data_IF_736927983983
#
_entry.id   IF_736927983983
#
_cell.length_a   1.000
_cell.length_b   1.000
_cell.length_c   1.000
_cell.angle_alpha   90.00
_cell.angle_beta   90.00
_cell.angle_gamma   90.00
#
_symmetry.space_group_name_H-M   'P 1'
#
loop_
_entity.id
_entity.type
_entity.pdbx_description
1 polymer ?
#
# COMPACT_ATOMS: atom_id res chain seq x y z
N UNK A 1 -30.67 28.26 48.51
CA UNK A 1 -32.31 26.96 48.41
C UNK A 1 -33.21 27.22 47.76
N UNK A 2 -33.42 26.79 46.94
CA UNK A 2 -33.90 25.21 46.65
C UNK A 2 -34.57 25.11 45.38
N UNK A 3 -33.76 23.65 44.77
CA UNK A 3 -34.47 23.18 43.64
C UNK A 3 -36.29 22.93 43.53
N UNK A 4 -36.24 22.82 41.67
CA UNK A 4 -36.96 21.23 42.17
C UNK A 4 -38.54 21.44 41.21
N UNK A 5 -38.91 21.14 40.09
CA UNK A 5 -39.80 20.02 39.24
C UNK A 5 -40.87 21.12 38.25
N UNK A 6 -41.37 20.53 37.24
CA UNK A 6 -41.15 19.30 36.71
C UNK A 6 -42.03 19.26 35.37
N UNK A 7 -42.05 18.34 34.38
CA UNK A 7 -42.68 18.04 33.49
C UNK A 7 -43.36 18.50 32.71
N UNK A 8 -43.50 18.03 30.62
CA UNK A 8 -43.99 17.19 29.95
C UNK A 8 -44.20 18.23 28.64
N UNK A 9 -43.58 18.06 27.69
CA UNK A 9 -44.01 18.56 26.21
C UNK A 9 -44.32 16.67 25.69
N UNK A 10 -45.40 16.55 25.37
CA UNK A 10 -45.78 15.44 24.38
C UNK A 10 -46.63 15.78 23.16
N UNK A 11 -46.56 16.22 22.36
CA UNK A 11 -47.33 16.03 20.74
C UNK A 11 -46.79 16.22 19.88
N UNK A 12 -47.13 15.87 18.58
CA UNK A 12 -46.96 15.89 17.24
C UNK A 12 -45.48 15.63 16.91
N UNK A 13 -45.35 13.72 16.11
CA UNK A 13 -45.05 13.46 15.28
C UNK A 13 -45.99 12.42 14.71
N UNK A 14 -46.39 12.80 12.79
CA UNK A 14 -47.30 12.12 12.40
C UNK A 14 -47.24 12.74 10.83
N UNK A 15 -46.35 12.32 10.03
CA UNK A 15 -46.27 12.57 8.66
C UNK A 15 -45.38 12.21 7.79
N UNK A 16 -45.08 10.64 7.77
CA UNK A 16 -44.23 10.33 6.21
C UNK A 16 -42.90 10.56 5.59
N UNK A 17 -41.65 9.66 4.47
CA UNK A 17 -41.97 8.12 4.60
C UNK A 17 -40.91 7.51 4.62
N UNK A 18 -41.11 6.35 4.40
CA UNK A 18 -40.29 5.15 4.39
C UNK A 18 -38.82 5.05 3.72
N UNK A 19 -38.18 5.39 4.17
CA UNK A 19 -36.53 4.94 3.73
C UNK A 19 -35.00 5.11 5.00
N UNK A 20 -35.59 4.23 5.94
CA UNK A 20 -34.68 4.31 6.64
C UNK A 20 -34.39 3.44 7.60
N UNK A 21 -34.72 2.17 7.72
CA UNK A 21 -34.97 1.14 8.96
C UNK A 21 -33.83 0.57 8.80
N UNK A 22 -33.13 0.28 8.03
CA UNK A 22 -31.57 -0.17 8.33
C UNK A 22 -29.82 0.09 8.79
N UNK A 23 -30.16 1.55 9.54
CA UNK A 23 -28.64 2.13 9.86
C UNK A 23 -28.72 2.31 11.19
N UNK A 24 -30.22 1.44 11.94
CA UNK A 24 -29.78 1.15 13.37
C UNK A 24 -29.94 0.11 14.17
N UNK A 25 -29.39 -0.64 13.97
CA UNK A 25 -29.05 -2.12 13.85
C UNK A 25 -27.85 -2.71 13.95
N UNK A 26 -26.19 -1.59 13.21
CA UNK A 26 -25.05 -1.95 13.34
C UNK A 26 -24.35 -1.81 14.24
N UNK A 27 -24.94 -1.14 15.24
CA UNK A 27 -24.10 -0.20 16.21
C UNK A 27 -23.94 -1.14 17.49
N UNK A 28 -24.80 -2.19 17.72
CA UNK A 28 -25.04 -3.05 19.09
C UNK A 28 -23.78 -4.15 19.44
N UNK A 29 -22.84 -4.29 18.13
CA UNK A 29 -22.09 -5.66 18.01
C UNK A 29 -20.72 -5.50 18.11
N UNK A 30 -20.26 -3.83 19.01
CA UNK A 30 -19.01 -3.72 18.76
C UNK A 30 -18.21 -3.55 20.31
N UNK A 31 -19.37 -3.73 21.03
CA UNK A 31 -18.56 -3.53 22.45
C UNK A 31 -18.76 -4.31 23.37
N UNK A 32 -18.46 -5.69 22.58
CA UNK A 32 -18.75 -7.03 23.97
C UNK A 32 -17.20 -8.02 23.12
N UNK A 33 -15.87 -7.13 22.56
CA UNK A 33 -14.55 -7.66 22.62
C UNK A 33 -14.19 -7.16 22.95
N UNK A 34 -13.61 -6.76 24.12
CA UNK A 34 -12.69 -6.42 25.02
C UNK A 34 -11.74 -7.22 25.93
N UNK A 35 -12.97 -7.67 26.22
CA UNK A 35 -12.55 -8.95 27.87
C UNK A 35 -12.54 -10.23 27.25
N UNK A 36 -11.61 -11.01 26.66
CA UNK A 36 -11.17 -12.37 26.29
C UNK A 36 -9.56 -12.93 25.88
N UNK A 37 -8.69 -11.98 26.10
CA UNK A 37 -7.91 -12.72 25.88
C UNK A 37 -6.81 -12.99 27.06
N UNK A 38 -6.74 -13.53 28.07
CA UNK A 38 -5.81 -13.99 28.59
C UNK A 38 -5.62 -15.78 28.91
N UNK A 39 -4.35 -16.48 28.17
CA UNK A 39 -3.92 -17.55 28.35
C UNK A 39 -4.56 -18.64 27.16
N UNK A 40 -3.63 -19.28 26.63
CA UNK A 40 -3.90 -20.42 25.77
C UNK A 40 -2.77 -21.20 25.83
N UNK A 41 -2.30 -22.05 27.28
CA UNK A 41 -1.36 -23.31 27.24
C UNK A 41 -2.11 -24.57 26.28
N UNK A 42 -1.49 -25.22 25.75
CA UNK A 42 -1.92 -26.47 24.92
C UNK A 42 -3.09 -27.32 25.33
N UNK A 43 -3.80 -27.98 24.46
CA UNK A 43 -4.16 -29.14 24.80
C UNK A 43 -5.16 -29.53 23.35
N UNK A 44 -4.95 -31.10 23.47
CA UNK A 44 -5.55 -31.91 22.08
C UNK A 44 -6.81 -31.60 22.04
N UNK A 45 -7.45 -31.46 20.57
CA UNK A 45 -8.81 -31.31 20.10
C UNK A 45 -8.94 -33.02 20.32
N UNK A 46 -10.11 -33.88 21.08
CA UNK A 46 -10.47 -34.44 20.71
C UNK A 46 -12.00 -34.36 20.06
N UNK A 47 -12.71 -34.63 19.11
CA UNK A 47 -14.39 -34.14 18.43
C UNK A 47 -14.90 -35.04 18.74
N UNK A 48 -15.91 -34.50 19.85
CA UNK A 48 -17.25 -34.92 20.04
C UNK A 48 -18.45 -33.88 19.20
N UNK A 49 -18.79 -34.75 18.67
CA UNK A 49 -20.70 -34.55 17.78
C UNK A 49 -21.46 -34.96 18.59
N UNK A 50 -22.84 -33.15 19.30
CA UNK A 50 -23.37 -33.64 19.90
C UNK A 50 -24.44 -33.17 19.00
N UNK A 51 -25.27 -34.32 18.32
CA UNK A 51 -26.55 -33.98 17.80
C UNK A 51 -27.66 -33.13 17.93
N UNK A 52 -28.09 -32.09 17.38
CA UNK A 52 -29.32 -31.58 17.49
C UNK A 52 -30.58 -32.24 16.92
N UNK A 53 -31.93 -32.09 16.93
CA UNK A 53 -32.70 -32.79 16.57
C UNK A 53 -33.76 -31.46 16.05
N UNK A 54 -33.78 -31.57 14.09
CA UNK A 54 -34.95 -30.85 14.58
C UNK A 54 -35.97 -31.58 13.52
N UNK A 55 -37.00 -31.64 12.76
CA UNK A 55 -37.86 -32.34 12.26
C UNK A 55 -38.62 -31.82 10.87
N UNK A 56 -38.63 -32.89 9.99
CA UNK A 56 -39.62 -33.15 9.22
C UNK A 56 -38.87 -32.87 7.39
N UNK A 57 -39.38 -34.26 6.54
CA UNK A 57 -40.05 -34.21 5.31
C UNK A 57 -38.67 -33.52 4.24
N UNK A 58 -38.10 -35.05 3.77
CA UNK A 58 -38.53 -35.24 1.78
C UNK A 58 -37.79 -36.43 1.67
N UNK A 59 -37.42 -37.03 0.44
CA UNK A 59 -38.05 -38.68 0.41
C UNK A 59 -36.11 -38.84 -0.39
N UNK A 60 -36.06 -40.72 0.21
CA UNK A 60 -35.21 -41.32 0.12
C UNK A 60 -34.21 -41.85 -1.37
N UNK A 61 -32.84 -41.69 -1.20
CA UNK A 61 -32.28 -42.21 -2.43
C UNK A 61 -31.19 -42.63 -1.80
N UNK A 62 -31.17 -44.41 -2.25
CA UNK A 62 -29.49 -45.10 -1.95
C UNK A 62 -28.16 -44.91 -1.55
N UNK A 63 -28.24 -45.67 -0.48
CA UNK A 63 -26.63 -45.89 0.23
C UNK A 63 -25.79 -46.41 -0.97
N UNK A 64 -24.68 -45.78 -0.98
CA UNK A 64 -23.54 -46.56 -1.69
C UNK A 64 -22.22 -45.90 -0.87
N UNK A 65 -22.15 -46.91 0.02
CA UNK A 65 -20.79 -46.79 1.04
C UNK A 65 -19.48 -47.51 0.18
N UNK A 66 -18.68 -46.58 -0.64
CA UNK A 66 -17.37 -47.25 -1.22
C UNK A 66 -15.96 -47.13 0.29
N UNK A 67 -15.89 -48.28 0.66
CA UNK A 67 -14.77 -48.65 1.42
C UNK A 67 -13.75 -48.64 0.37
N UNK A 68 -12.43 -47.66 0.68
CA UNK A 68 -11.36 -48.00 0.26
C UNK A 68 -10.36 -47.58 1.03
N UNK A 69 -9.80 -49.03 1.38
CA UNK A 69 -8.28 -49.00 2.08
C UNK A 69 -7.33 -48.45 1.41
N UNK A 70 -6.76 -47.69 1.16
CA UNK A 70 -5.44 -47.26 0.86
C UNK A 70 -3.96 -47.54 1.73
N UNK A 71 -3.18 -48.71 1.80
CA UNK A 71 -2.21 -48.61 2.41
C UNK A 71 -1.33 -48.08 1.19
N UNK A 72 -0.16 -46.73 2.02
CA UNK A 72 0.68 -46.85 1.02
C UNK A 72 1.86 -47.31 -0.02
N UNK A 73 2.26 -47.82 -1.04
CA UNK A 73 2.93 -48.72 -1.64
C UNK A 73 4.55 -48.59 -1.33
N UNK A 74 4.78 -49.92 -1.06
CA UNK A 74 6.63 -49.98 -0.88
C UNK A 74 7.32 -49.75 -2.54
N UNK A 75 8.13 -48.85 -2.61
CA UNK A 75 9.24 -48.70 -3.14
C UNK A 75 10.10 -50.03 -3.48
N UNK A 76 9.80 -51.13 -4.54
CA UNK A 76 10.79 -52.12 -5.08
C UNK A 76 11.47 -51.84 -5.92
N UNK A 77 12.52 -51.39 -6.07
CA UNK A 77 13.77 -51.65 -6.91
C UNK A 77 15.27 -51.39 -6.33
N UNK A 78 15.39 -52.92 -6.23
CA UNK A 78 16.81 -53.61 -6.00
C UNK A 78 16.35 -54.13 -7.59
N UNK A 79 17.87 -54.09 -8.26
CA UNK A 79 19.03 -54.17 -8.58
C UNK A 79 19.70 -53.50 -9.60
N UNK A 80 20.90 -52.34 -9.40
CA UNK A 80 22.05 -52.51 -10.40
C UNK A 80 23.37 -52.17 -9.82
N UNK A 81 23.71 -52.82 -9.54
CA UNK A 81 25.27 -53.01 -9.17
C UNK A 81 26.26 -52.24 -10.53
N UNK A 82 26.51 -50.94 -9.97
CA UNK A 82 27.63 -50.41 -10.52
C UNK A 82 28.23 -48.97 -9.28
N UNK A 83 29.38 -49.32 -9.53
CA UNK A 83 30.41 -49.11 -8.32
C UNK A 83 30.30 -47.02 -8.50
N UNK A 84 29.95 -46.52 -7.97
CA UNK A 84 30.61 -44.86 -7.84
C UNK A 84 32.05 -44.91 -8.06
N UNK A 85 33.06 -44.49 -8.62
CA UNK A 85 34.11 -43.96 -8.40
C UNK A 85 34.90 -43.06 -7.45
N UNK A 86 35.58 -42.88 -6.88
CA UNK A 86 36.02 -42.34 -5.58
C UNK A 86 36.50 -41.17 -6.50
N UNK A 87 36.09 -40.09 -5.31
CA UNK A 87 36.42 -38.44 -5.45
C UNK A 87 37.81 -38.31 -5.80
N UNK A 88 38.41 -37.34 -6.09
CA UNK A 88 39.53 -36.95 -6.71
C UNK A 88 39.65 -35.90 -5.24
N UNK A 89 41.53 -36.09 -4.79
CA UNK A 89 41.62 -34.96 -3.59
C UNK A 89 41.22 -33.74 -4.45
N UNK A 90 40.92 -33.00 -3.34
CA UNK A 90 41.47 -31.20 -2.87
C UNK A 90 41.53 -30.57 -4.60
N UNK A 91 41.15 -29.96 -4.80
CA UNK A 91 41.33 -28.69 -6.03
C UNK A 91 41.38 -27.40 -5.40
N UNK A 92 42.83 -27.00 -5.26
CA UNK A 92 42.11 -25.39 -4.43
C UNK A 92 41.25 -24.55 -5.59
N UNK A 93 40.70 -24.39 -4.87
CA UNK A 93 39.57 -22.99 -4.85
C UNK A 93 40.34 -21.67 -4.91
N UNK A 94 40.86 -21.09 -6.21
CA UNK A 94 41.41 -19.59 -6.20
C UNK A 94 40.29 -18.61 -5.64
N UNK A 95 40.63 -17.40 -5.11
CA UNK A 95 39.43 -16.22 -4.62
C UNK A 95 39.04 -15.82 -5.26
N UNK A 96 38.08 -16.31 -6.47
CA UNK A 96 37.11 -15.51 -7.13
C UNK A 96 36.14 -15.32 -6.07
N UNK A 97 35.76 -13.80 -5.76
CA UNK A 97 35.13 -12.80 -4.80
C UNK A 97 33.35 -13.27 -5.35
N UNK A 98 32.73 -14.18 -4.47
CA UNK A 98 31.55 -14.14 -4.12
C UNK A 98 30.99 -13.51 -3.24
N UNK A 99 30.30 -12.28 -4.06
CA UNK A 99 29.22 -11.63 -3.72
C UNK A 99 28.03 -12.58 -3.23
N UNK A 100 28.34 -13.41 -2.64
CA UNK A 100 27.10 -14.16 -1.97
C UNK A 100 26.25 -13.25 -1.06
N UNK A 101 24.93 -12.54 -1.71
CA UNK A 101 23.65 -12.49 -1.20
C UNK A 101 23.35 -14.12 -0.35
N UNK A 102 24.02 -14.18 0.51
CA UNK A 102 23.01 -15.88 0.79
C UNK A 102 22.20 -15.35 2.16
N UNK A 103 21.11 -15.71 1.63
CA UNK A 103 19.70 -15.19 2.47
C UNK A 103 19.61 -16.14 3.56
N UNK A 104 20.58 -16.00 4.70
CA UNK A 104 20.64 -16.73 5.78
C UNK A 104 19.21 -15.93 6.39
N UNK A 105 17.98 -17.09 6.84
CA UNK A 105 17.30 -17.08 7.09
C UNK A 105 17.06 -16.14 8.87
N UNK A 106 16.04 -15.50 8.99
CA UNK A 106 16.08 -14.54 9.64
C UNK A 106 16.93 -14.33 10.88
N UNK A 107 17.91 -12.82 10.42
CA UNK A 107 18.81 -11.86 11.43
C UNK A 107 17.42 -11.36 12.15
N UNK A 108 17.18 -10.64 13.27
CA UNK A 108 16.27 -9.76 14.43
C UNK A 108 16.33 -8.77 13.35
N UNK A 109 14.62 -7.97 13.43
CA UNK A 109 14.55 -6.82 12.80
C UNK A 109 15.49 -5.35 12.60
N UNK A 110 16.28 -5.72 13.48
CA UNK A 110 17.10 -4.26 14.38
C UNK A 110 18.59 -5.11 13.91
N UNK A 111 18.88 -5.99 13.29
CA UNK A 111 20.11 -6.46 12.52
C UNK A 111 20.83 -5.56 11.64
N UNK A 112 22.03 -5.12 11.63
CA UNK A 112 22.74 -4.34 10.98
C UNK A 112 23.79 -5.07 10.00
N UNK A 113 23.79 -4.87 8.76
CA UNK A 113 24.62 -5.08 7.98
C UNK A 113 26.07 -5.08 8.14
N UNK A 114 27.03 -5.71 7.81
CA UNK A 114 29.15 -4.82 7.52
C UNK A 114 28.91 -3.63 7.27
N UNK A 115 28.21 -3.01 6.33
CA UNK A 115 28.53 -1.88 6.02
C UNK A 115 27.45 -0.59 6.85
N UNK A 116 26.71 -1.37 7.52
CA UNK A 116 25.90 -0.32 8.64
C UNK A 116 24.61 0.11 8.26
N UNK A 117 24.14 -0.38 7.28
CA UNK A 117 22.77 -0.34 6.96
C UNK A 117 21.87 -1.23 7.76
N UNK A 118 20.65 -1.50 7.48
CA UNK A 118 19.27 -2.20 8.56
C UNK A 118 18.89 -3.01 7.60
N UNK A 119 19.12 -4.55 7.49
CA UNK A 119 18.44 -4.91 6.34
C UNK A 119 17.27 -5.13 6.04
N UNK A 120 16.61 -5.13 6.93
CA UNK A 120 15.11 -5.33 6.65
C UNK A 120 14.30 -3.67 5.95
N UNK A 121 15.33 -2.93 5.91
CA UNK A 121 14.74 -1.58 5.62
C UNK A 121 15.59 -1.61 3.97
N UNK A 122 16.92 -1.91 3.76
CA UNK A 122 17.47 -2.36 2.51
C UNK A 122 16.21 -3.22 1.64
N UNK A 123 15.66 -4.40 1.99
CA UNK A 123 14.80 -5.32 1.98
C UNK A 123 13.26 -4.24 1.57
N UNK A 124 12.93 -3.72 2.62
CA UNK A 124 11.67 -2.77 1.93
C UNK A 124 12.56 -1.80 0.42
N UNK A 125 13.08 -1.11 0.55
CA UNK A 125 13.80 -0.24 -0.70
C UNK A 125 14.03 -1.36 -1.95
N UNK A 126 14.22 -2.40 -2.04
CA UNK A 126 14.55 -3.50 -2.99
C UNK A 126 13.07 -3.69 -2.92
N UNK A 127 11.57 -4.27 -2.54
CA UNK A 127 10.57 -4.50 -2.46
C UNK A 127 9.72 -3.25 -3.54
N UNK A 128 10.56 -1.99 -3.18
CA UNK A 128 9.94 -0.72 -4.14
C UNK A 128 10.13 -0.81 -5.36
N UNK A 129 11.31 -1.64 -5.74
CA UNK A 129 11.57 -1.30 -7.32
C UNK A 129 10.53 -2.28 -7.95
N UNK A 130 9.74 -3.41 -7.47
CA UNK A 130 9.24 -4.27 -7.86
C UNK A 130 7.47 -3.80 -8.34
N UNK A 131 7.47 -2.41 -7.23
CA UNK A 131 6.25 -1.69 -7.85
C UNK A 131 5.97 -0.68 -9.36
N UNK A 132 4.77 -0.85 -9.33
CA UNK A 132 4.39 -0.10 -10.62
C UNK A 132 5.14 1.52 -10.70
N UNK A 133 5.47 2.07 -11.97
CA UNK A 133 6.10 3.35 -11.91
C UNK A 133 5.27 4.10 -11.33
N UNK A 134 5.53 5.40 -11.06
CA UNK A 134 5.16 6.37 -10.52
C UNK A 134 5.85 8.13 -10.42
N UNK A 135 5.33 8.54 -11.09
CA UNK A 135 6.39 10.28 -11.69
C UNK A 135 5.73 11.11 -10.79
N UNK A 136 6.85 12.00 -10.27
CA UNK A 136 6.11 13.57 -9.62
C UNK A 136 7.10 14.38 -10.29
N UNK A 137 6.44 15.40 -11.02
CA UNK A 137 6.78 16.47 -11.32
C UNK A 137 6.37 18.37 -10.97
N UNK A 138 7.38 18.57 -10.11
CA UNK A 138 6.42 19.64 -9.73
C UNK A 138 7.45 21.26 -10.40
N UNK A 139 6.32 22.18 -10.69
CA UNK A 139 6.63 23.46 -11.35
C UNK A 139 6.09 24.44 -10.70
N UNK A 140 6.16 26.14 -11.05
CA UNK A 140 5.97 26.74 -10.42
C UNK A 140 4.27 26.99 -10.41
N UNK A 141 3.67 26.83 -11.01
CA UNK A 141 2.31 26.76 -11.44
C UNK A 141 1.78 25.92 -10.46
N UNK A 142 1.87 24.19 -10.15
CA UNK A 142 1.75 23.31 -9.40
C UNK A 142 2.40 21.96 -9.69
N UNK A 143 1.64 20.97 -8.69
CA UNK A 143 2.75 19.93 -9.03
C UNK A 143 1.44 18.80 -9.78
N UNK A 144 2.13 17.93 -10.94
CA UNK A 144 1.76 16.90 -11.73
C UNK A 144 2.43 15.35 -10.71
N UNK A 145 1.48 14.15 -10.68
CA UNK A 145 1.46 13.16 -10.30
C UNK A 145 1.16 12.59 -11.26
N UNK A 146 1.95 11.07 -11.87
CA UNK A 146 1.59 10.45 -12.67
C UNK A 146 1.84 9.30 -12.31
N UNK A 147 1.33 8.83 -12.74
CA UNK A 147 1.24 6.53 -12.52
C UNK A 147 0.79 6.05 -13.15
N UNK A 148 1.52 4.88 -13.33
CA UNK A 148 1.24 3.54 -14.28
C UNK A 148 -0.06 2.70 -13.23
N UNK A 149 -1.04 2.73 -14.28
CA UNK A 149 -1.80 1.27 -14.16
C UNK A 149 -1.49 0.49 -14.51
N UNK A 150 -0.80 -0.65 -13.90
CA UNK A 150 -1.33 -2.68 -14.01
C UNK A 150 -2.21 -2.98 -14.06
N UNK A 151 -2.85 -2.97 -15.12
CA UNK A 151 -4.28 -3.98 -15.06
C UNK A 151 -3.93 -5.39 -15.78
N UNK A 152 -4.03 -6.15 -14.48
CA UNK A 152 -3.16 -7.88 -15.17
C UNK A 152 -4.46 -8.56 -15.86
N UNK A 153 -5.79 -7.72 -16.03
CA UNK A 153 -6.66 -8.62 -16.14
C UNK A 153 -7.57 -7.76 -17.50
N UNK A 154 -8.55 -7.87 -17.96
CA UNK A 154 -9.59 -7.07 -18.94
C UNK A 154 -10.88 -7.47 -18.27
N UNK A 155 -10.73 -8.14 -17.21
CA UNK A 155 -12.06 -7.85 -16.29
C UNK A 155 -11.61 -7.44 -15.15
N UNK A 156 -10.76 -7.18 -14.60
CA UNK A 156 -10.33 -5.72 -13.50
C UNK A 156 -10.82 -4.56 -14.30
N UNK A 157 -11.92 -4.31 -12.45
CA UNK A 157 -12.21 -2.56 -12.86
C UNK A 157 -10.70 -1.41 -12.78
N UNK A 158 -10.85 -1.06 -13.75
CA UNK A 158 -10.06 0.03 -13.81
C UNK A 158 -9.63 1.39 -12.77
N UNK A 159 -11.02 1.14 -12.87
CA UNK A 159 -11.45 2.36 -11.12
C UNK A 159 -11.45 2.02 -10.05
N UNK A 160 -11.25 0.58 -10.06
CA UNK A 160 -11.10 0.49 -8.60
C UNK A 160 -9.46 0.08 -7.90
N UNK A 161 -8.48 0.23 -8.94
CA UNK A 161 -7.19 0.17 -8.67
C UNK A 161 -6.96 1.95 -8.97
N UNK A 162 -7.00 2.58 -7.28
CA UNK A 162 -6.29 3.52 -6.46
C UNK A 162 -5.01 3.56 -6.51
N UNK A 163 -3.90 4.70 -7.24
CA UNK A 163 -2.56 4.52 -6.84
C UNK A 163 -2.28 5.76 -6.41
N UNK A 164 -3.36 6.86 -7.38
CA UNK A 164 -3.40 8.04 -7.03
C UNK A 164 -4.63 8.55 -5.83
N UNK A 165 -4.48 8.93 -4.21
CA UNK A 165 -5.13 9.50 -3.45
C UNK A 165 -5.35 10.50 -2.91
N UNK A 166 -6.30 11.19 -2.81
CA UNK A 166 -6.41 12.59 -1.77
C UNK A 166 -5.83 12.07 -0.20
N UNK A 167 -5.23 13.07 0.60
CA UNK A 167 -4.64 13.16 1.78
C UNK A 167 -5.95 14.72 2.58
N UNK A 168 -5.44 15.26 1.43
CA UNK A 168 -6.62 16.63 2.03
C UNK A 168 -6.63 17.30 0.80
N UNK A 169 -7.24 18.59 0.76
CA UNK A 169 -7.93 19.19 -0.30
C UNK A 169 -6.97 19.89 -1.28
N UNK A 170 -5.41 20.33 -0.29
CA UNK A 170 -4.42 20.54 -1.05
C UNK A 170 -2.93 19.73 -1.20
N UNK A 171 -3.36 18.19 -0.47
CA UNK A 171 -2.62 17.41 -0.44
C UNK A 171 -3.00 16.21 -1.20
N UNK A 172 -2.25 15.57 -2.29
CA UNK A 172 -2.15 14.49 -2.96
C UNK A 172 -1.22 13.39 -2.84
N UNK A 173 -1.23 12.26 -2.60
CA UNK A 173 -0.20 11.31 -2.82
C UNK A 173 -0.25 10.08 -4.11
N UNK A 174 0.62 9.91 -4.66
CA UNK A 174 1.44 8.75 -5.14
C UNK A 174 2.00 7.80 -4.55
N UNK A 175 1.80 6.34 -4.36
CA UNK A 175 2.64 4.96 -4.26
C UNK A 175 2.92 4.21 -4.76
N UNK A 176 4.23 3.51 -4.37
CA UNK A 176 4.43 2.67 -5.40
C UNK A 176 5.34 1.19 -4.41
N UNK A 177 5.22 0.15 -4.80
CA UNK A 177 5.55 -1.23 -3.80
C UNK A 177 3.83 -1.77 -3.56
N UNK A 178 4.43 -1.88 -1.99
CA UNK A 178 2.70 -2.83 -1.62
C UNK A 178 1.79 -2.07 -1.53
N UNK A 179 0.91 -1.62 -2.08
CA UNK A 179 -0.46 -0.93 -2.04
C UNK A 179 -1.26 -0.62 -0.47
N UNK A 180 -1.32 -2.11 0.01
CA UNK A 180 -1.49 -2.51 1.55
C UNK A 180 -1.11 -1.82 2.57
N UNK A 181 0.34 -1.26 2.32
CA UNK A 181 1.03 -0.85 3.19
C UNK A 181 0.48 0.78 3.24
N UNK A 182 0.14 1.05 1.95
CA UNK A 182 0.09 2.37 1.46
C UNK A 182 -1.05 3.13 2.24
N UNK A 183 -1.68 2.53 2.04
CA UNK A 183 -3.30 2.44 2.74
C UNK A 183 -3.49 2.73 4.18
N UNK A 184 -2.41 2.42 5.22
CA UNK A 184 -2.16 2.97 6.20
C UNK A 184 -1.61 3.91 6.60
N UNK A 185 -0.93 3.81 6.06
CA UNK A 185 0.37 5.51 5.69
C UNK A 185 -1.09 6.49 5.36
N UNK A 186 -1.19 6.42 4.55
CA UNK A 186 -2.44 7.74 3.75
C UNK A 186 -3.47 7.79 5.13
N UNK A 187 -4.26 6.73 5.06
CA UNK A 187 -4.87 6.74 6.51
C UNK A 187 -4.51 7.56 7.82
N UNK A 188 -3.07 7.83 7.97
CA UNK A 188 -2.92 8.40 9.35
C UNK A 188 -2.43 9.52 8.77
N UNK A 189 -1.68 10.05 7.70
CA UNK A 189 -1.95 11.01 7.01
C UNK A 189 -3.40 11.83 7.72
N UNK A 190 -3.97 11.20 6.69
CA UNK A 190 -5.67 12.08 6.74
C UNK A 190 -6.32 12.28 8.28
N UNK A 191 -6.03 11.30 9.16
CA UNK A 191 -6.28 11.69 10.42
C UNK A 191 -5.41 12.91 10.85
N UNK A 192 -3.71 12.45 10.80
CA UNK A 192 -2.95 14.09 10.93
C UNK A 192 -3.48 15.33 10.46
N UNK A 193 -3.51 15.36 9.17
CA UNK A 193 -3.94 16.59 8.74
C UNK A 193 -5.43 17.18 9.39
N UNK A 194 -5.95 16.23 9.24
CA UNK A 194 -7.89 16.86 9.95
C UNK A 194 -7.62 17.30 11.21
N UNK A 195 -6.57 16.38 12.01
CA UNK A 195 -6.71 16.80 13.66
C UNK A 195 -5.63 18.33 13.56
N UNK A 196 -4.77 18.56 13.06
CA UNK A 196 -3.94 19.56 12.35
C UNK A 196 -4.90 20.99 12.09
N UNK A 197 -5.84 20.79 11.60
CA UNK A 197 -6.74 21.55 10.69
C UNK A 197 -7.82 21.66 12.28
N UNK A 198 -8.14 20.93 12.53
CA UNK A 198 -9.10 20.98 14.44
C UNK A 198 -8.69 21.52 15.27
N UNK A 199 -7.13 21.72 15.64
CA UNK A 199 -6.08 22.34 16.92
C UNK A 199 -6.18 23.92 15.80
N UNK A 200 -5.63 23.91 14.84
CA UNK A 200 -5.22 25.24 14.33
C UNK A 200 -6.28 26.22 13.37
N UNK A 201 -6.78 26.05 13.22
CA UNK A 201 -7.68 26.03 12.28
C UNK A 201 -6.85 26.48 10.69
N UNK A 202 -6.18 25.92 10.83
CA UNK A 202 -5.40 26.00 9.37
C UNK A 202 -4.67 24.36 8.46
N UNK A 203 -5.00 24.63 7.01
CA UNK A 203 -4.79 23.09 6.63
C UNK A 203 -2.75 22.91 6.58
N UNK A 204 -2.72 22.23 7.07
CA UNK A 204 -1.24 21.09 7.33
C UNK A 204 -0.50 21.58 6.13
N UNK A 205 0.88 21.76 6.57
CA UNK A 205 2.35 21.92 5.45
C UNK A 205 2.30 20.48 5.12
N UNK A 206 2.62 20.72 3.55
CA UNK A 206 3.21 19.54 2.83
C UNK A 206 4.36 18.57 3.89
N UNK A 207 5.11 19.61 4.10
CA UNK A 207 6.43 19.07 5.02
C UNK A 207 6.14 18.69 6.53
N UNK A 208 5.25 19.02 6.54
CA UNK A 208 4.43 18.21 8.42
C UNK A 208 4.11 17.37 7.76
N UNK A 209 3.07 17.19 6.80
CA UNK A 209 2.17 16.27 6.58
C UNK A 209 3.08 15.00 6.33
N UNK A 210 4.21 15.29 5.41
CA UNK A 210 5.12 14.25 5.06
C UNK A 210 6.15 13.60 6.35
N UNK A 211 6.52 14.29 7.36
CA UNK A 211 6.91 14.35 8.52
C UNK A 211 6.24 13.16 9.55
N UNK A 212 5.14 13.46 9.62
CA UNK A 212 4.03 12.44 10.31
C UNK A 212 4.23 11.39 9.87
N UNK A 213 4.20 10.73 8.09
CA UNK A 213 3.75 9.87 7.56
C UNK A 213 5.54 8.77 7.55
N UNK A 214 6.27 9.36 8.13
CA UNK A 214 8.41 9.05 8.35
C UNK A 214 8.02 8.95 9.80
N UNK A 215 7.51 9.40 10.59
CA UNK A 215 7.40 9.51 11.62
C UNK A 215 6.45 7.71 12.36
N UNK A 216 5.66 7.57 11.80
CA UNK A 216 4.75 6.58 11.46
C UNK A 216 6.15 5.11 10.99
N UNK A 217 6.06 5.77 10.11
CA UNK A 217 7.65 4.21 9.08
C UNK A 217 8.66 4.18 9.86
N UNK A 218 8.67 4.96 10.55
CA UNK A 218 9.80 4.67 11.89
C UNK A 218 9.55 3.35 13.13
N UNK A 219 7.99 3.26 13.33
CA UNK A 219 7.57 2.60 14.27
C UNK A 219 7.70 1.40 13.74
N UNK A 220 8.67 0.64 13.51
CA UNK A 220 9.01 -1.51 13.06
C UNK A 220 9.93 -1.32 14.65
N UNK A 221 10.00 -2.99 14.75
CA UNK A 221 11.20 -3.37 15.69
C UNK A 221 10.71 -4.05 16.74
N UNK A 222 11.45 -4.27 17.64
CA UNK A 222 11.37 -5.01 19.01
C UNK A 222 10.97 -3.77 19.79
N UNK A 223 10.57 -3.55 20.83
CA UNK A 223 10.20 -1.67 21.56
C UNK A 223 11.63 -2.10 22.24
N UNK A 224 11.91 -1.07 22.41
CA UNK A 224 12.94 -0.46 22.89
C UNK A 224 11.92 0.39 23.87
N UNK A 225 12.22 0.33 25.36
CA UNK A 225 11.94 0.47 26.52
C UNK A 225 11.04 1.76 26.21
N UNK A 226 9.89 2.18 26.76
CA UNK A 226 9.06 3.53 26.29
C UNK A 226 7.73 3.45 25.03
N UNK A 227 8.45 2.90 23.72
CA UNK A 227 7.82 3.07 22.95
C UNK A 227 6.56 1.78 22.01
N UNK A 228 5.68 1.90 22.13
CA UNK A 228 4.62 0.98 21.92
C UNK A 228 5.04 0.94 20.55
N UNK A 229 5.63 -0.42 19.94
CA UNK A 229 5.95 -0.89 19.02
C UNK A 229 4.31 -1.73 18.28
N UNK A 230 4.58 -0.90 17.21
CA UNK A 230 3.48 -1.48 16.20
C UNK A 230 3.06 -2.18 15.11
N UNK A 231 4.47 -2.22 14.89
CA UNK A 231 4.75 -3.07 13.50
C UNK A 231 5.87 -4.41 13.91
N UNK A 232 5.89 -5.18 13.27
CA UNK A 232 6.75 -6.66 13.13
C UNK A 232 7.71 -6.22 11.67
N UNK A 233 7.62 -5.14 11.19
CA UNK A 233 8.32 -4.87 9.65
C UNK A 233 8.39 -3.94 9.53
N UNK A 234 8.82 -3.00 8.66
CA UNK A 234 9.06 -1.63 8.13
C UNK A 234 7.98 -2.04 6.86
N UNK A 235 7.32 -0.75 6.24
CA UNK A 235 6.66 -0.45 5.39
C UNK A 235 7.00 -0.77 4.06
N UNK A 236 6.88 -1.74 2.99
CA UNK A 236 7.56 -2.03 1.66
C UNK A 236 6.88 -1.03 0.85
N UNK A 237 6.57 0.32 0.65
CA UNK A 237 6.16 1.17 -0.19
C UNK A 237 7.00 2.91 -0.05
N UNK A 238 6.81 3.34 -1.19
CA UNK A 238 7.77 4.64 -1.12
C UNK A 238 6.13 5.58 -1.54
N UNK A 239 6.08 6.92 -1.19
CA UNK A 239 5.48 8.19 -1.09
C UNK A 239 5.91 8.48 -2.18
N UNK A 240 4.99 9.36 -3.22
CA UNK A 240 5.46 10.64 -3.51
C UNK A 240 4.31 11.20 -3.21
N UNK A 241 4.53 11.99 -1.92
CA UNK A 241 3.63 13.22 -1.08
C UNK A 241 3.56 14.81 -2.53
N UNK A 242 3.05 15.48 -3.10
CA UNK A 242 2.17 16.26 -4.04
C UNK A 242 1.63 17.08 -2.93
N UNK A 243 1.65 18.44 -3.07
CA UNK A 243 0.78 19.41 -2.19
C UNK A 243 1.36 20.92 -2.69
N UNK A 244 0.62 22.06 -2.29
CA UNK A 244 0.31 22.95 -2.36
C UNK A 244 -0.33 23.95 -1.41
N UNK A 245 0.84 24.47 -0.51
CA UNK A 245 0.82 25.49 0.78
C UNK A 245 1.54 27.12 0.55
N UNK A 246 1.69 27.74 1.57
CA UNK A 246 2.23 28.61 1.93
C UNK A 246 3.49 29.01 1.17
N UNK A 247 4.29 27.80 1.18
CA UNK A 247 5.67 27.61 0.49
C UNK A 247 5.59 27.89 -1.20
N UNK A 248 4.42 27.46 -1.64
CA UNK A 248 4.29 27.10 -3.14
C UNK A 248 3.89 25.62 -3.44
N UNK A 249 4.14 25.07 -4.75
CA UNK A 249 4.04 23.88 -4.78
C UNK A 249 5.12 22.78 -4.43
N UNK A 250 4.97 21.67 -4.02
CA UNK A 250 6.26 20.57 -3.19
C UNK A 250 5.75 19.54 -3.64
N UNK A 251 6.86 18.58 -3.76
CA UNK A 251 6.82 17.68 -4.09
C UNK A 251 7.86 16.69 -3.10
N UNK A 252 7.41 15.82 -2.31
CA UNK A 252 8.41 14.95 -1.50
C UNK A 252 8.17 13.64 -1.68
N UNK A 253 9.17 13.26 -1.64
CA UNK A 253 9.48 11.79 -1.94
C UNK A 253 9.78 10.89 -0.09
N UNK A 254 8.70 10.02 0.23
CA UNK A 254 9.05 9.44 1.73
C UNK A 254 9.73 7.94 1.48
N UNK A 255 10.50 7.76 1.98
CA UNK A 255 11.33 6.73 1.91
C UNK A 255 10.74 5.18 3.18
N UNK A 256 11.00 4.13 3.00
CA UNK A 256 10.49 3.44 4.02
C UNK A 256 11.44 3.41 5.49
N UNK A 257 12.55 4.08 4.92
CA UNK A 257 13.30 4.32 6.19
C UNK A 257 13.10 5.53 7.23
N UNK A 258 11.52 5.81 7.26
CA UNK A 258 11.28 6.95 7.84
C UNK A 258 12.39 8.19 7.02
N UNK A 259 13.14 8.70 5.89
CA UNK A 259 13.50 9.52 5.53
C UNK A 259 12.88 10.14 4.67
N UNK A 260 12.41 11.68 4.47
CA UNK A 260 12.21 11.98 3.34
C UNK A 260 12.79 13.42 3.02
N UNK A 261 12.86 13.46 1.56
CA UNK A 261 13.39 14.43 0.63
C UNK A 261 12.25 15.50 0.08
N UNK A 262 12.83 16.47 -0.16
CA UNK A 262 12.20 17.33 -1.51
C UNK A 262 12.72 17.20 -2.44
N UNK A 263 11.69 16.89 -3.58
CA UNK A 263 12.15 16.72 -5.25
C UNK A 263 11.60 17.73 -6.02
N UNK A 264 11.97 18.32 -6.87
CA UNK A 264 11.56 19.09 -8.20
C UNK A 264 11.20 18.39 -9.15
N UNK A 265 11.62 16.69 -9.31
CA UNK A 265 10.73 15.84 -9.96
C UNK A 265 11.58 14.92 -9.39
N UNK A 266 10.56 13.20 -9.03
CA UNK A 266 11.42 12.64 -8.82
C UNK A 266 10.47 11.24 -9.46
N UNK A 267 10.64 9.85 -9.52
CA UNK A 267 10.38 7.93 -10.44
C UNK A 267 10.51 7.92 -8.96
N UNK A 268 9.67 6.89 -8.78
CA UNK A 268 9.68 5.65 -8.21
C UNK A 268 9.30 4.64 -8.65
N UNK A 269 9.31 3.73 -8.17
CA UNK A 269 8.72 1.90 -8.82
C UNK A 269 10.11 1.37 -9.86
N UNK A 270 9.56 0.16 -10.53
CA UNK A 270 10.38 -0.75 -11.32
C UNK A 270 10.71 0.10 -12.31
N UNK A 271 10.06 1.15 -13.40
CA UNK A 271 10.80 2.43 -14.15
C UNK A 271 11.65 3.46 -13.64
N UNK A 272 12.03 3.49 -12.34
CA UNK A 272 12.50 4.70 -11.67
C UNK A 272 13.53 4.57 -11.95
N UNK A 273 14.77 4.14 -12.25
CA UNK A 273 15.72 4.21 -12.81
C UNK A 273 15.86 4.88 -14.10
N UNK A 274 15.40 4.67 -15.57
CA UNK A 274 15.30 5.22 -16.87
C UNK A 274 14.39 6.25 -17.08
N UNK A 275 13.44 6.41 -15.88
CA UNK A 275 12.48 7.70 -15.87
C UNK A 275 13.00 8.67 -14.98
N UNK A 276 14.24 8.64 -13.87
CA UNK A 276 14.86 9.58 -13.95
C UNK A 276 16.02 10.01 -14.48
N UNK A 277 16.70 9.34 -15.16
CA UNK A 277 17.34 9.72 -16.31
C UNK A 277 16.82 10.26 -17.29
N UNK A 278 15.52 9.83 -18.01
CA UNK A 278 14.78 10.80 -19.15
C UNK A 278 14.77 12.35 -17.96
N UNK A 279 13.96 12.54 -16.78
CA UNK A 279 13.03 13.12 -16.24
C UNK A 279 15.12 14.41 -15.54
N UNK A 280 16.44 14.11 -15.36
CA UNK A 280 17.03 14.76 -15.56
C UNK A 280 17.55 15.36 -16.72
N UNK A 281 16.95 15.09 -18.12
CA UNK A 281 17.62 15.24 -18.94
C UNK A 281 16.68 16.87 -19.62
N UNK A 282 15.62 16.31 -19.64
CA UNK A 282 14.11 17.38 -20.07
C UNK A 282 13.58 17.93 -19.12
N UNK A 283 14.01 17.61 -17.78
CA UNK A 283 13.64 18.88 -16.74
C UNK A 283 13.97 20.23 -16.57
N UNK A 284 13.36 21.78 -16.55
CA UNK A 284 13.62 22.64 -16.10
C UNK A 284 12.87 23.01 -15.24
N UNK A 285 12.79 24.48 -14.66
CA UNK A 285 12.28 25.31 -13.18
C UNK A 285 11.07 25.74 -14.02
N UNK A 286 11.31 26.21 -15.35
CA UNK A 286 10.36 27.01 -16.00
C UNK A 286 9.36 26.27 -16.82
N UNK A 287 8.88 24.48 -16.75
CA UNK A 287 7.73 24.45 -17.32
C UNK A 287 6.61 24.97 -16.66
N UNK A 288 5.92 24.97 -17.82
CA UNK A 288 4.34 25.23 -17.42
C UNK A 288 3.71 23.69 -16.50
N UNK A 289 2.25 23.84 -16.24
CA UNK A 289 1.74 22.58 -15.88
C UNK A 289 1.67 21.59 -17.01
N UNK A 290 1.11 22.30 -18.22
CA UNK A 290 1.08 21.65 -19.38
C UNK A 290 2.31 20.68 -19.96
N UNK A 291 3.24 21.81 -20.15
CA UNK A 291 4.26 20.61 -20.51
C UNK A 291 5.05 19.84 -19.40
N UNK A 292 4.97 19.57 -18.23
CA UNK A 292 5.00 19.07 -17.20
C UNK A 292 3.69 17.92 -16.85
N UNK A 293 2.69 17.75 -17.31
CA UNK A 293 1.54 16.41 -17.66
C UNK A 293 2.30 16.05 -18.99
N UNK A 294 3.33 16.56 -19.84
CA UNK A 294 3.25 16.23 -21.66
C UNK A 294 4.93 15.17 -20.82
N UNK A 295 5.69 16.17 -20.01
CA UNK A 295 7.37 15.58 -19.87
C UNK A 295 6.65 14.06 -18.96
N UNK A 296 5.64 13.92 -18.08
CA UNK A 296 4.94 13.02 -17.06
C UNK A 296 4.77 11.96 -17.77
N UNK A 297 3.79 11.64 -19.05
CA UNK A 297 3.23 11.11 -20.05
C UNK A 297 4.45 10.36 -20.79
N UNK A 298 5.35 11.18 -21.26
CA UNK A 298 6.39 11.16 -22.53
C UNK A 298 7.66 10.04 -21.56
N UNK A 299 7.90 10.48 -20.39
CA UNK A 299 8.64 9.39 -19.48
C UNK A 299 7.72 8.58 -18.78
N UNK A 300 6.72 8.10 -18.83
CA UNK A 300 5.70 6.99 -18.96
C UNK A 300 6.05 6.10 -19.37
N UNK A 301 5.55 6.62 -20.47
CA UNK A 301 5.61 5.96 -22.29
C UNK A 301 7.04 5.43 -22.64
N UNK A 302 8.53 5.93 -21.96
CA UNK A 302 8.98 5.00 -22.22
C UNK A 302 9.60 3.90 -21.41
N UNK A 303 9.10 4.22 -20.18
CA UNK A 303 9.17 2.97 -19.07
C UNK A 303 7.90 1.49 -19.19
N UNK A 304 7.22 2.08 -19.56
CA UNK A 304 6.17 1.01 -19.22
C UNK A 304 6.37 0.18 -20.31
N UNK A 305 5.77 -1.18 -19.99
CA UNK A 305 5.66 -2.49 -21.16
C UNK A 305 4.51 -2.76 -21.91
N UNK A 306 3.61 -2.06 -21.38
CA UNK A 306 2.26 -1.87 -22.57
C UNK A 306 2.38 -0.53 -22.88
N UNK A 307 1.34 -0.23 -23.76
CA UNK A 307 1.19 0.61 -24.84
C UNK A 307 0.64 1.70 -24.00
N UNK A 308 0.87 2.79 -23.80
CA UNK A 308 0.72 4.01 -23.01
C UNK A 308 -1.24 4.03 -23.88
N UNK A 309 -2.18 4.32 -23.14
CA UNK A 309 -3.52 4.33 -23.20
C UNK A 309 -4.27 5.26 -21.96
N UNK A 310 -5.37 5.91 -22.00
CA UNK A 310 -5.70 6.84 -21.15
C UNK A 310 -6.47 5.93 -19.71
N UNK A 311 -6.60 4.65 -20.40
CA UNK A 311 -7.07 3.39 -19.23
C UNK A 311 -6.11 3.28 -17.93
N UNK A 312 -4.66 2.79 -18.81
CA UNK A 312 -3.30 2.20 -17.94
C UNK A 312 -2.86 3.34 -17.39
N UNK A 313 -2.81 4.60 -17.33
CA UNK A 313 -2.15 6.03 -16.99
C UNK A 313 -2.90 7.08 -16.07
N UNK A 314 -3.07 6.92 -14.87
CA UNK A 314 -3.38 7.89 -14.20
C UNK A 314 -3.15 9.13 -14.12
N UNK A 315 -3.08 11.06 -13.82
CA UNK A 315 -2.97 11.72 -13.87
C UNK A 315 -3.54 12.28 -12.65
N UNK A 316 -2.62 13.28 -11.55
CA UNK A 316 -3.52 14.26 -10.73
C UNK A 316 -2.52 15.52 -10.81
N UNK A 317 -3.76 16.69 -10.57
CA UNK A 317 -2.49 18.28 -10.13
C UNK A 317 -2.87 18.45 -8.77
N UNK A 318 -2.44 19.29 -8.29
CA UNK A 318 -2.13 20.00 -7.18
C UNK A 318 -2.15 21.27 -7.89
N UNK A 319 -2.71 22.46 -7.59
CA UNK A 319 -2.46 23.54 -8.04
C UNK A 319 -3.76 24.69 -6.85
N UNK A 320 -2.66 25.83 -6.51
CA UNK A 320 -3.60 26.89 -5.91
C UNK A 320 -4.96 27.07 -5.70
N UNK A 321 -5.38 26.97 -7.17
CA UNK A 321 -6.64 27.23 -6.89
C UNK A 321 -7.94 26.23 -6.95
N UNK A 322 -7.20 24.68 -7.63
CA UNK A 322 -8.50 23.53 -7.44
C UNK A 322 -8.22 22.75 -6.62
N UNK A 323 -7.36 22.99 -5.85
CA UNK A 323 -6.50 21.93 -5.11
C UNK A 323 -6.17 20.86 -5.43
N UNK A 324 -5.84 19.62 -4.68
CA UNK A 324 -5.98 18.51 -5.48
C UNK A 324 -7.01 17.75 -6.12
N UNK A 325 -6.64 17.90 -7.57
CA UNK A 325 -7.70 16.79 -8.48
C UNK A 325 -6.97 15.61 -9.26
N UNK A 326 -7.80 14.49 -9.25
CA UNK A 326 -7.61 13.67 -10.15
C UNK A 326 -8.21 13.72 -11.75
N UNK A 327 -7.91 13.18 -12.66
CA UNK A 327 -7.82 13.46 -13.81
C UNK A 327 -9.12 12.32 -14.64
N UNK A 328 -9.99 12.92 -14.64
CA UNK A 328 -11.22 11.86 -15.30
C UNK A 328 -10.72 11.59 -16.56
N UNK A 329 -11.47 10.41 -17.10
CA UNK A 329 -11.08 9.65 -18.04
C UNK A 329 -10.85 10.57 -19.50
N UNK A 330 -11.70 11.59 -19.44
CA UNK A 330 -11.82 12.55 -20.99
C UNK A 330 -10.72 13.81 -21.39
N UNK A 331 -10.32 13.78 -19.47
CA UNK A 331 -9.28 14.84 -19.57
C UNK A 331 -7.71 13.94 -20.01
N UNK A 332 -7.43 12.77 -19.21
CA UNK A 332 -6.83 11.94 -19.79
C UNK A 332 -6.45 11.69 -21.21
N UNK A 333 -7.89 11.17 -21.94
CA UNK A 333 -7.86 11.27 -23.34
C UNK A 333 -6.79 12.35 -24.11
N UNK A 334 -7.42 13.52 -24.09
CA UNK A 334 -6.96 14.61 -24.16
C UNK A 334 -5.68 15.03 -24.08
N UNK A 335 -4.82 14.71 -22.92
CA UNK A 335 -3.52 14.72 -22.83
C UNK A 335 -2.64 13.78 -23.10
N UNK A 336 -3.42 12.76 -23.58
CA UNK A 336 -2.73 11.77 -24.15
C UNK A 336 -2.58 12.03 -25.59
N UNK A 337 -3.60 12.87 -26.35
CA UNK A 337 -3.92 13.15 -27.38
C UNK A 337 -2.77 13.86 -28.08
N UNK A 338 -2.44 14.64 -27.51
CA UNK A 338 -1.14 15.86 -26.93
C UNK A 338 0.32 15.49 -27.43
N UNK A 339 0.40 14.38 -26.45
CA UNK A 339 1.95 13.02 -26.71
C UNK A 339 2.05 12.89 -28.51
N UNK A 340 2.87 13.48 -29.12
CA UNK A 340 3.55 13.35 -30.31
C UNK A 340 3.38 11.26 -30.59
N UNK A 341 2.63 11.19 -31.43
CA UNK A 341 2.50 10.23 -32.28
C UNK A 341 3.81 9.40 -32.87
N UNK A 342 4.49 8.70 -32.23
CA UNK A 342 6.39 8.16 -32.75
C UNK A 342 5.40 7.01 -33.40
#
# INVERSE_FOLDING_TARGET
MSNCGGETVAKQLQKAPASNVSVQRGYAIRLLAHEFNSSYRLGYFYSRTRSLHIPGNLPPFSSLAITTTHKPPRCLWQDLNTACPPFPPEAECSPYSERQLTSAPDRGINTFSPEGRLFQVEYSLEAIKLGSTAIGVATSEGVILGVEKRVTSTLLETSSVEKIVEIDRHIGCAMSGLQADARSMVEHARVESQSHAFNYNEPLRVESCTQAICDLALRFGEGADGEETIMSRPFGVALLIAGFDEDGPQLFHAEPSGTFYRYDAKAIGSGSEGAQAELQNEYHKSLTLTDAETLVLKTLKQVMEEKLDAKNVQLASVTKEKGFRIYTDEEMATVVERLPAN
#
